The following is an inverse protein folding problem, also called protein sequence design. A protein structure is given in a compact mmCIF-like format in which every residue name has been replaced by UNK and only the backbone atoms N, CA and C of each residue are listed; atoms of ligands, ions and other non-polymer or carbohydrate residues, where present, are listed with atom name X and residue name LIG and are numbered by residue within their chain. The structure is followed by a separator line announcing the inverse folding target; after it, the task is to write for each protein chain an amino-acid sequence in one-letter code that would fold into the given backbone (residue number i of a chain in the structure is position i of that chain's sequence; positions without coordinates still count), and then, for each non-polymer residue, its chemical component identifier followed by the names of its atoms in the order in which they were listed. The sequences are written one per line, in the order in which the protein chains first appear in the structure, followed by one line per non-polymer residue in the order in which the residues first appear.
data_IF_248360700127
#
_entry.id   IF_248360700127
#
_cell.length_a   1.000
_cell.length_b   1.000
_cell.length_c   1.000
_cell.angle_alpha   90.00
_cell.angle_beta   90.00
_cell.angle_gamma   90.00
#
_symmetry.space_group_name_H-M   'P 1'
#
loop_
_entity.id
_entity.type
_entity.pdbx_description
1 polymer ?
#
# COMPACT_ATOMS: atom_id res chain seq x y z
N UNK A 1 18.96 9.96 -11.92
CA UNK A 1 18.17 8.32 -11.50
C UNK A 1 17.45 8.42 -10.41
N UNK A 2 17.93 8.94 -9.18
CA UNK A 2 17.07 8.50 -8.29
C UNK A 2 15.82 9.07 -7.71
N UNK A 3 15.80 10.84 -8.34
CA UNK A 3 14.25 11.30 -8.67
C UNK A 3 13.15 10.52 -9.08
N UNK A 4 13.58 10.16 -10.12
CA UNK A 4 12.73 9.35 -10.95
C UNK A 4 12.40 7.47 -10.24
N UNK A 5 13.35 7.23 -9.48
CA UNK A 5 13.22 6.48 -8.42
C UNK A 5 12.10 6.28 -7.32
N UNK A 6 12.42 7.58 -6.29
CA UNK A 6 11.61 8.38 -5.68
C UNK A 6 9.98 8.17 -6.24
N UNK A 7 9.82 8.93 -7.23
CA UNK A 7 9.04 9.10 -7.75
C UNK A 7 7.99 8.13 -8.03
N UNK A 8 8.58 7.00 -8.86
CA UNK A 8 7.96 5.81 -8.87
C UNK A 8 7.28 5.05 -7.30
N UNK A 9 8.25 4.56 -6.47
CA UNK A 9 8.02 4.26 -5.00
C UNK A 9 6.88 5.22 -4.41
N UNK A 10 6.96 6.47 -4.46
CA UNK A 10 5.86 7.11 -3.96
C UNK A 10 4.24 6.98 -4.69
N UNK A 11 4.82 6.52 -5.72
CA UNK A 11 3.61 6.43 -6.95
C UNK A 11 2.84 4.57 -6.39
N UNK A 12 3.34 4.03 -6.38
CA UNK A 12 2.97 2.83 -5.89
C UNK A 12 2.11 2.91 -4.50
N UNK A 13 3.11 3.65 -3.23
CA UNK A 13 2.52 3.70 -1.77
C UNK A 13 1.03 4.44 -2.09
N UNK A 14 1.08 5.34 -2.55
CA UNK A 14 0.17 6.11 -2.84
C UNK A 14 -0.79 6.04 -3.38
N UNK A 15 -0.72 4.78 -4.36
CA UNK A 15 -1.97 3.95 -5.43
C UNK A 15 -2.73 2.75 -4.04
N UNK A 16 -1.66 2.07 -3.07
CA UNK A 16 -1.99 1.26 -2.42
C UNK A 16 -2.93 1.99 -1.11
N UNK A 17 -2.24 3.23 -0.22
CA UNK A 17 -2.97 3.72 -0.02
C UNK A 17 -4.46 3.88 -0.36
N UNK A 18 -4.70 4.60 -1.52
CA UNK A 18 -5.61 4.79 -2.10
C UNK A 18 -6.97 3.44 -2.36
N UNK A 19 -6.27 2.60 -2.19
CA UNK A 19 -6.88 1.35 -2.53
C UNK A 19 -7.47 0.77 -0.95
N UNK A 20 -6.47 0.83 -0.30
CA UNK A 20 -7.17 0.33 1.37
C UNK A 20 -7.67 1.47 2.07
N UNK A 21 -8.02 2.62 1.48
CA UNK A 21 -9.26 3.78 1.29
C UNK A 21 -10.14 3.58 1.14
N UNK A 22 -10.62 3.26 -0.08
CA UNK A 22 -11.24 2.24 -0.21
C UNK A 22 -12.07 1.67 -0.27
N UNK A 23 -11.31 0.52 0.28
CA UNK A 23 -11.60 -1.15 1.17
C UNK A 23 -12.39 -0.51 2.53
N UNK A 24 -11.68 0.39 3.03
CA UNK A 24 -12.15 1.18 4.50
C UNK A 24 -14.04 1.77 4.59
N UNK A 25 -14.23 2.39 2.97
CA UNK A 25 -15.44 2.80 2.58
C UNK A 25 -16.15 1.84 3.06
N UNK A 26 -17.72 2.53 3.09
CA UNK A 26 -18.92 1.66 3.45
C UNK A 26 -19.46 0.69 2.09
N UNK A 27 -19.24 0.82 0.96
CA UNK A 27 -18.82 0.30 -0.47
C UNK A 27 -18.22 -1.31 -0.41
N UNK A 28 -17.38 -1.57 0.70
CA UNK A 28 -16.53 -2.94 0.48
C UNK A 28 -17.24 -3.99 2.25
N UNK A 29 -18.32 -4.20 2.10
CA UNK A 29 -18.71 -4.77 3.10
C UNK A 29 -17.87 -5.65 4.29
N UNK A 30 -16.91 -5.66 4.40
CA UNK A 30 -15.91 -6.08 5.34
C UNK A 30 -16.69 -6.82 6.99
N UNK A 31 -16.34 -7.86 7.16
CA UNK A 31 -15.79 -8.33 8.79
C UNK A 31 -15.52 -7.41 9.28
N UNK A 32 -15.62 -7.31 10.86
CA UNK A 32 -15.00 -6.08 11.65
C UNK A 32 -13.59 -6.42 11.61
N UNK A 33 -13.32 -7.28 11.96
CA UNK A 33 -11.99 -7.78 12.00
C UNK A 33 -10.95 -7.42 10.57
N UNK A 34 -11.66 -8.24 9.92
CA UNK A 34 -11.02 -7.54 8.40
C UNK A 34 -10.59 -5.78 8.17
N UNK A 35 -12.04 -5.13 8.49
CA UNK A 35 -11.48 -3.61 8.61
C UNK A 35 -10.38 -3.07 9.51
N UNK A 36 -10.55 -3.86 10.57
CA UNK A 36 -9.46 -3.15 11.58
C UNK A 36 -8.15 -3.56 11.22
N UNK A 37 -7.85 -4.84 10.59
CA UNK A 37 -5.99 -5.09 9.92
C UNK A 37 -6.13 -4.10 8.53
N UNK A 38 -6.89 -3.84 7.83
CA UNK A 38 -6.81 -2.58 6.72
C UNK A 38 -6.65 -1.62 7.00
N UNK A 39 -7.38 -1.19 8.52
CA UNK A 39 -6.77 0.05 8.96
C UNK A 39 -5.36 0.31 10.13
N UNK A 40 -5.01 -0.68 9.94
CA UNK A 40 -3.43 -1.27 10.89
C UNK A 40 -2.24 -1.57 9.44
N UNK A 41 -2.86 -1.94 8.68
CA UNK A 41 -2.18 -2.10 7.20
C UNK A 41 -1.66 -0.40 6.41
N UNK A 42 -2.57 -0.03 6.59
CA UNK A 42 -2.80 1.85 6.30
C UNK A 42 -2.17 2.06 6.66
N UNK A 43 -2.09 2.10 8.72
CA UNK A 43 -1.39 3.17 8.81
C UNK A 43 0.26 2.65 9.49
N UNK A 44 0.79 1.50 9.49
CA UNK A 44 2.11 1.11 9.05
C UNK A 44 2.48 1.62 7.64
N UNK A 45 2.07 1.87 6.43
CA UNK A 45 1.98 2.07 4.98
C UNK A 45 2.37 3.34 4.68
N UNK A 46 1.78 4.05 5.62
CA UNK A 46 1.60 5.46 6.32
C UNK A 46 2.97 6.42 6.43
N UNK A 47 3.32 5.52 7.40
CA UNK A 47 4.45 5.72 8.11
C UNK A 47 5.71 5.06 7.09
N UNK A 48 5.65 4.03 6.41
CA UNK A 48 6.37 3.76 5.09
C UNK A 48 6.79 4.78 4.01
N UNK A 49 5.59 5.17 3.95
CA UNK A 49 5.78 6.23 3.08
C UNK A 49 6.51 6.85 3.60
N UNK A 50 5.99 8.07 4.84
CA UNK A 50 6.87 9.08 5.64
C UNK A 50 8.22 9.12 5.20
N UNK A 51 8.92 7.61 5.87
CA UNK A 51 10.52 7.39 5.89
C UNK A 51 10.63 7.38 4.26
N UNK A 52 9.78 7.01 3.10
CA UNK A 52 10.46 7.37 2.30
C UNK A 52 10.59 8.67 1.38
N UNK A 53 9.67 9.44 2.10
CA UNK A 53 9.77 10.64 1.62
C UNK A 53 11.02 12.06 2.69
N UNK A 54 11.32 11.18 3.78
CA UNK A 54 12.51 11.61 4.60
C UNK A 54 13.80 10.97 4.07
N UNK A 55 13.65 10.25 3.19
CA UNK A 55 15.16 9.76 2.59
C UNK A 55 15.76 10.15 1.11
N UNK A 56 13.97 10.61 0.84
CA UNK A 56 14.08 11.64 -0.60
C UNK A 56 14.43 12.80 -0.42
N UNK A 57 14.27 13.74 0.80
CA UNK A 57 15.30 14.74 0.90
C UNK A 57 16.25 14.50 1.86
N UNK A 58 16.91 13.25 2.14
CA UNK A 58 18.45 13.27 2.13
C UNK A 58 19.22 13.37 1.34
N UNK A 59 20.63 14.26 1.60
CA UNK A 59 21.12 14.39 0.35
C UNK A 59 22.60 13.06 0.50
N UNK A 60 23.31 13.08 1.81
CA UNK A 60 23.78 12.13 1.62
C UNK A 60 23.71 10.72 2.86
N UNK A 61 22.56 10.14 2.41
CA UNK A 61 22.14 9.10 3.16
C UNK A 61 22.80 7.60 3.06
N UNK A 62 23.59 7.69 4.61
CA UNK A 62 24.26 6.08 4.47
C UNK A 62 23.41 4.85 4.03
N UNK A 63 24.42 4.04 3.62
CA UNK A 63 24.22 2.74 2.93
C UNK A 63 23.47 1.62 3.46
N UNK A 64 23.06 1.86 4.96
CA UNK A 64 21.68 0.82 5.25
C UNK A 64 20.49 1.54 5.10
N UNK A 65 20.41 2.86 5.16
CA UNK A 65 19.87 3.84 5.43
C UNK A 65 19.06 3.64 3.68
N UNK A 66 19.90 3.80 2.86
CA UNK A 66 19.64 3.33 1.18
C UNK A 66 19.23 2.01 1.02
N UNK A 67 19.52 0.99 1.50
CA UNK A 67 18.62 -0.59 1.33
C UNK A 67 18.13 -0.59 2.05
N UNK A 68 17.89 -0.08 3.30
CA UNK A 68 16.41 -0.29 3.86
C UNK A 68 15.11 0.60 2.71
N UNK A 69 15.69 1.81 2.61
CA UNK A 69 14.21 2.46 1.61
C UNK A 69 14.15 1.79 0.55
N UNK A 70 15.14 1.13 -0.17
CA UNK A 70 14.94 0.02 -1.73
C UNK A 70 14.18 -1.23 -1.19
N UNK A 71 14.62 -1.54 0.14
CA UNK A 71 13.58 -2.67 0.67
C UNK A 71 12.19 -2.25 0.72
N UNK A 72 11.95 -1.18 1.48
CA UNK A 72 10.40 -0.68 1.48
C UNK A 72 9.78 -0.38 -0.06
N UNK A 73 10.52 0.28 -0.96
CA UNK A 73 10.01 -0.09 -2.20
C UNK A 73 9.63 -1.05 -2.71
N UNK A 74 10.22 -2.52 -2.46
CA UNK A 74 9.97 -3.50 -3.27
C UNK A 74 9.10 -4.47 -2.69
N UNK A 75 8.70 -4.17 -0.76
CA UNK A 75 7.60 -4.32 -0.55
C UNK A 75 6.09 -3.92 -0.10
N UNK A 76 6.49 -2.71 -1.17
CA UNK A 76 5.32 -1.64 -1.48
C UNK A 76 4.39 -2.28 -2.95
N UNK A 77 4.96 -2.79 -3.62
CA UNK A 77 5.26 -3.40 -4.73
C UNK A 77 4.37 -5.08 -4.44
N UNK A 78 4.61 -5.78 -3.18
CA UNK A 78 4.36 -7.42 -3.19
C UNK A 78 2.73 -6.75 -2.42
N UNK A 79 2.93 -5.69 -1.87
CA UNK A 79 1.72 -5.71 -0.67
C UNK A 79 0.45 -5.12 -1.93
N UNK A 80 1.04 -4.30 -2.83
CA UNK A 80 0.00 -3.79 -4.12
C UNK A 80 -0.88 -4.72 -4.90
N UNK A 81 0.69 -5.81 -5.39
CA UNK A 81 -0.06 -6.84 -6.43
C UNK A 81 -1.02 -7.93 -5.32
N UNK A 82 -0.92 -7.80 -3.78
CA UNK A 82 -1.78 -8.72 -3.05
C UNK A 82 -2.95 -8.22 -2.69
N UNK A 83 -3.31 -6.56 -2.43
CA UNK A 83 -4.56 -6.12 -2.56
C UNK A 83 -4.97 -5.87 -3.61
N UNK A 84 -4.36 -5.99 -5.23
CA UNK A 84 -5.06 -6.21 -6.45
C UNK A 84 -5.74 -7.49 -6.76
N UNK A 85 -5.42 -8.73 -6.02
CA UNK A 85 -5.43 -9.59 -5.97
C UNK A 85 -6.59 -9.76 -4.83
N UNK A 86 -6.74 -9.57 -3.66
CA UNK A 86 -7.99 -9.35 -2.73
C UNK A 86 -9.30 -8.53 -3.79
N UNK A 87 -9.01 -7.77 -3.81
CA UNK A 87 -10.70 -6.63 -4.36
C UNK A 87 -10.72 -7.06 -5.75
N UNK A 88 -9.77 -7.97 -6.79
CA UNK A 88 -10.31 -8.94 -7.52
C UNK A 88 -11.28 -9.88 -7.65
N UNK A 89 -11.08 -10.94 -6.05
CA UNK A 89 -11.53 -11.96 -5.83
C UNK A 89 -13.19 -10.75 -4.97
N UNK A 90 -12.63 -10.55 -4.13
CA UNK A 90 -14.21 -9.00 -3.43
C UNK A 90 -15.38 -9.07 -4.54
N UNK A 91 -14.63 -8.09 -6.33
CA UNK A 91 -15.62 -7.70 -6.62
C UNK A 91 -16.11 -8.86 -7.65
N UNK A 92 -15.70 -10.13 -8.00
CA UNK A 92 -16.46 -11.23 -8.65
C UNK A 92 -16.69 -12.28 -7.93
N UNK A 93 -17.44 -11.90 -6.24
CA UNK A 93 -18.72 -12.51 -6.26
C UNK A 93 -20.06 -12.09 -7.02
N UNK A 94 -20.64 -12.52 -7.72
CA UNK A 94 -22.11 -12.29 -8.04
C UNK A 94 -23.19 -12.92 -6.99
N UNK A 95 -23.81 -11.76 -6.77
CA UNK A 95 -25.10 -12.17 -6.42
C UNK A 95 -25.84 -13.40 -7.07
N UNK A 96 -25.75 -14.44 -6.78
CA UNK A 96 -26.09 -15.75 -6.99
C UNK A 96 -26.28 -16.11 -5.43
N UNK A 97 -27.88 -14.98 -4.86
CA UNK A 97 -28.88 -15.89 -4.37
C UNK A 97 -29.76 -15.87 -4.96
N UNK A 98 -30.46 -16.84 -5.96
CA UNK A 98 -31.51 -17.50 -6.08
C UNK A 98 -32.81 -17.47 -4.76
N UNK A 99 -33.37 -16.90 -4.89
CA UNK A 99 -35.03 -17.58 -4.42
C UNK A 99 -35.89 -16.62 -5.20
#
# INVERSE_FOLDING_TARGET
MAELLVSASTGAMGSLLGKLGTMLSNEYKLLKDVRDDIKFLKDELEAMQAFLVMMADEEEPDQQSRLRANAVRELSYEIEDSIDKFMLHVEREPSSTSD
#
